data_IF_726183284993
#
_entry.id   IF_726183284993
#
_cell.length_a   1.000
_cell.length_b   1.000
_cell.length_c   1.000
_cell.angle_alpha   90.00
_cell.angle_beta   90.00
_cell.angle_gamma   90.00
#
_symmetry.space_group_name_H-M   'P 1'
#
loop_
_entity.id
_entity.type
_entity.pdbx_description
1 polymer ?
#
# COMPACT_ATOMS: atom_id res chain seq x y z
N UNK A 1 19.10 29.96 1.87
CA UNK A 1 17.89 29.89 1.69
C UNK A 1 18.31 28.83 0.77
N UNK A 2 19.20 28.32 1.18
CA UNK A 2 19.23 27.55 0.54
C UNK A 2 18.36 25.61 0.16
N UNK A 3 18.37 26.14 1.65
CA UNK A 3 17.49 24.37 2.21
C UNK A 3 16.88 24.39 1.57
N UNK A 4 15.91 25.16 0.89
CA UNK A 4 14.89 25.42 -0.12
C UNK A 4 15.19 23.53 -1.02
N UNK A 5 16.17 23.50 -1.19
CA UNK A 5 16.41 22.59 -2.43
C UNK A 5 15.78 21.15 -1.97
N UNK A 6 16.31 20.84 -0.67
CA UNK A 6 15.66 19.47 -0.74
C UNK A 6 13.84 19.38 -0.45
N UNK A 7 13.82 20.60 0.29
CA UNK A 7 12.31 20.73 0.86
C UNK A 7 11.56 20.67 -0.71
N UNK A 8 12.25 21.42 -1.47
CA UNK A 8 11.33 21.49 -2.65
C UNK A 8 11.27 20.36 -3.26
N UNK A 9 12.39 19.59 -4.15
CA UNK A 9 12.14 18.67 -4.29
C UNK A 9 11.34 17.61 -3.49
N UNK A 10 11.31 17.37 -2.43
CA UNK A 10 10.28 16.42 -1.12
C UNK A 10 9.13 16.91 -1.55
N UNK A 11 9.10 17.91 -1.38
CA UNK A 11 7.66 18.41 -2.21
C UNK A 11 7.03 18.05 -3.47
N UNK A 12 7.85 18.12 -4.45
CA UNK A 12 7.18 17.69 -5.88
C UNK A 12 7.42 16.05 -5.51
N UNK A 13 8.00 15.53 -5.08
CA UNK A 13 8.05 13.81 -5.07
C UNK A 13 6.98 13.18 -3.89
N UNK A 14 6.32 14.04 -3.10
CA UNK A 14 4.90 13.71 -2.18
C UNK A 14 4.26 13.79 -3.52
N UNK A 15 3.87 15.08 -4.09
CA UNK A 15 2.98 15.23 -5.05
C UNK A 15 3.10 14.44 -6.08
N UNK A 16 4.04 13.88 -6.54
CA UNK A 16 3.87 12.83 -7.50
C UNK A 16 3.27 11.43 -7.15
N UNK A 17 3.77 11.40 -5.83
CA UNK A 17 3.32 9.92 -5.44
C UNK A 17 1.94 10.26 -4.71
N UNK A 18 1.38 10.96 -4.47
CA UNK A 18 -0.07 11.18 -4.34
C UNK A 18 -0.56 10.75 -5.54
N UNK A 19 -0.58 11.84 -6.55
CA UNK A 19 -1.03 11.66 -7.83
C UNK A 19 -1.10 10.39 -8.46
N UNK A 20 0.25 8.92 -8.04
CA UNK A 20 0.15 8.26 -8.88
C UNK A 20 -0.61 7.30 -7.98
N UNK A 21 -0.96 7.34 -6.78
CA UNK A 21 -1.94 6.72 -5.81
C UNK A 21 -3.73 7.18 -5.99
N UNK A 22 -3.84 8.40 -6.21
CA UNK A 22 -4.98 8.68 -6.40
C UNK A 22 -5.19 8.04 -8.18
N UNK A 23 -4.33 8.25 -8.79
CA UNK A 23 -4.56 8.00 -10.55
C UNK A 23 -5.69 6.40 -10.48
N UNK A 24 -5.14 5.56 -9.08
CA UNK A 24 -5.34 3.98 -8.74
C UNK A 24 -7.13 4.27 -9.30
N UNK A 25 -7.88 5.19 -9.06
CA UNK A 25 -9.10 5.71 -9.08
C UNK A 25 -9.73 5.09 -10.50
N UNK A 26 -9.12 5.28 -11.15
CA UNK A 26 -9.52 5.00 -12.42
C UNK A 26 -10.14 3.62 -12.68
N UNK A 27 -8.79 2.50 -11.85
CA UNK A 27 -9.32 1.35 -12.07
C UNK A 27 -10.01 0.87 -11.06
N UNK A 28 -9.86 1.44 -9.88
CA UNK A 28 -10.89 1.02 -9.25
C UNK A 28 -12.18 1.39 -9.16
N UNK A 29 -12.35 2.34 -9.74
CA UNK A 29 -14.13 2.93 -9.41
C UNK A 29 -14.76 1.65 -10.04
N UNK A 30 -14.62 1.37 -11.11
CA UNK A 30 -15.56 -0.01 -11.59
C UNK A 30 -15.69 -0.78 -10.24
N UNK A 31 -14.92 -1.03 -9.43
CA UNK A 31 -15.54 -1.93 -8.19
C UNK A 31 -16.01 -1.08 -7.13
N UNK A 32 -15.99 0.22 -7.30
CA UNK A 32 -16.60 1.18 -6.36
C UNK A 32 -15.63 1.31 -5.15
N UNK A 33 -14.53 1.39 -5.93
CA UNK A 33 -13.62 1.95 -4.77
C UNK A 33 -13.22 3.15 -5.37
N UNK A 34 -12.86 4.25 -4.29
CA UNK A 34 -12.30 5.67 -4.92
C UNK A 34 -11.71 5.45 -2.99
N UNK A 35 -10.06 6.65 -3.66
CA UNK A 35 -9.56 6.90 -2.15
C UNK A 35 -9.69 9.27 -2.42
N UNK A 36 -10.28 9.55 -1.19
CA UNK A 36 -10.10 10.75 -1.37
C UNK A 36 -8.10 11.11 -1.16
N UNK A 37 -8.07 12.55 -1.45
CA UNK A 37 -6.54 13.10 -0.82
C UNK A 37 -6.24 12.86 0.01
N UNK A 38 -7.35 12.71 1.02
CA UNK A 38 -7.17 12.61 2.76
C UNK A 38 -6.42 11.23 3.29
N UNK A 39 -7.45 10.21 2.36
CA UNK A 39 -7.08 9.03 2.21
C UNK A 39 -5.59 8.55 1.49
N UNK A 40 -5.49 8.98 0.41
CA UNK A 40 -4.19 8.81 0.03
C UNK A 40 -2.57 9.30 0.60
N UNK A 41 -3.23 10.65 1.16
CA UNK A 41 -1.82 10.90 2.34
C UNK A 41 -1.94 10.02 3.22
N UNK A 42 -2.99 9.62 3.80
CA UNK A 42 -2.96 8.82 5.25
C UNK A 42 -1.51 7.27 4.57
N UNK A 43 -2.23 7.37 3.44
CA UNK A 43 -1.58 5.56 2.97
C UNK A 43 -0.16 6.06 2.92
N UNK A 44 0.30 7.42 2.40
CA UNK A 44 1.77 7.39 2.19
C UNK A 44 2.33 7.81 3.41
N UNK A 45 1.87 8.31 4.09
CA UNK A 45 2.12 8.56 5.93
C UNK A 45 2.44 7.20 5.99
N UNK A 46 1.57 6.71 5.91
CA UNK A 46 2.27 4.84 6.26
C UNK A 46 2.88 4.26 5.98
N UNK A 47 3.49 4.61 4.54
CA UNK A 47 4.29 3.60 3.74
C UNK A 47 5.63 4.44 4.81
N UNK A 48 5.94 5.80 4.59
CA UNK A 48 6.91 6.09 5.51
C UNK A 48 7.89 5.84 6.85
N UNK A 49 6.33 5.36 7.55
CA UNK A 49 6.41 5.12 8.65
C UNK A 49 7.30 3.88 8.71
N UNK A 50 6.25 2.91 7.99
CA UNK A 50 6.59 0.88 7.35
C UNK A 50 8.08 1.18 7.44
N UNK A 51 8.59 2.18 5.93
CA UNK A 51 9.58 2.18 5.79
C UNK A 51 10.50 2.80 6.71
N UNK A 52 10.41 3.35 7.77
CA UNK A 52 10.87 3.79 8.62
C UNK A 52 11.47 2.80 9.75
N UNK A 53 10.14 1.82 10.10
CA UNK A 53 10.52 1.12 11.23
C UNK A 53 11.15 -0.09 10.56
N UNK A 54 10.98 -0.66 9.49
CA UNK A 54 11.70 -1.49 8.61
C UNK A 54 12.99 -1.32 8.25
N UNK A 55 13.29 -0.31 8.70
CA UNK A 55 14.79 0.80 8.26
C UNK A 55 15.06 -0.05 7.17
N UNK A 56 14.12 0.68 5.71
CA UNK A 56 14.10 -0.18 3.98
C UNK A 56 13.97 1.38 3.64
N UNK A 57 14.83 1.16 2.42
CA UNK A 57 14.79 2.39 1.66
C UNK A 57 13.95 1.58 0.29
N UNK A 58 13.01 2.85 -0.09
CA UNK A 58 12.26 1.99 -1.77
C UNK A 58 12.49 3.44 -2.63
N UNK A 59 12.62 2.54 -4.12
CA UNK A 59 12.66 4.13 -5.08
C UNK A 59 11.95 3.65 -6.21
N UNK A 60 11.88 4.59 -6.64
CA UNK A 60 10.59 4.65 -7.35
C UNK A 60 9.37 4.77 -6.89
N UNK A 61 8.16 4.27 -7.74
CA UNK A 61 6.88 4.71 -7.06
C UNK A 61 6.40 3.75 -5.96
N UNK A 62 7.45 3.03 -5.62
CA UNK A 62 7.01 2.12 -4.70
C UNK A 62 5.85 1.01 -5.23
N UNK A 63 5.94 0.25 -4.05
CA UNK A 63 4.58 -0.82 -3.65
C UNK A 63 3.13 -0.68 -3.73
N UNK A 64 2.49 0.71 -3.23
CA UNK A 64 1.39 1.09 -2.75
C UNK A 64 0.69 0.90 -3.60
N UNK A 65 0.67 1.21 -5.27
CA UNK A 65 -0.44 1.11 -6.35
C UNK A 65 -0.72 -0.36 -6.72
N UNK A 66 0.49 -1.36 -6.42
CA UNK A 66 0.22 -2.37 -6.91
C UNK A 66 -0.53 -3.13 -5.89
N UNK A 67 -0.56 -2.76 -4.39
CA UNK A 67 -0.77 -2.95 -3.58
C UNK A 67 -2.93 -2.97 -3.95
N UNK A 68 -2.87 -1.64 -4.07
CA UNK A 68 -4.27 -1.32 -4.77
C UNK A 68 -4.54 -1.94 -5.81
N UNK A 69 -4.01 -2.17 -7.04
CA UNK A 69 -4.62 -2.93 -8.12
C UNK A 69 -4.52 -4.40 -8.08
N UNK A 70 -3.46 -4.67 -6.84
CA UNK A 70 -3.75 -6.26 -7.00
C UNK A 70 -5.28 -6.78 -6.46
N UNK A 71 -5.49 -5.73 -5.13
CA UNK A 71 -6.80 -6.44 -3.69
C UNK A 71 -7.90 -5.35 -4.63
N UNK A 72 -8.08 -4.72 -5.50
CA UNK A 72 -9.62 -3.92 -5.74
C UNK A 72 -10.25 -4.89 -6.45
N UNK A 73 -10.02 -6.15 -6.64
CA UNK A 73 -10.96 -7.00 -6.93
C UNK A 73 -11.39 -8.08 -5.84
N UNK A 74 -11.07 -7.53 -4.69
CA UNK A 74 -11.46 -8.78 -3.84
C UNK A 74 -13.02 -8.69 -3.17
N UNK A 75 -13.55 -9.69 -2.96
CA UNK A 75 -15.25 -9.28 -2.73
C UNK A 75 -15.52 -8.86 -0.98
N UNK A 76 -14.01 -8.39 -0.43
CA UNK A 76 -13.75 -8.76 1.00
C UNK A 76 -13.49 -6.79 1.19
N UNK A 77 -13.40 -5.87 -0.13
CA UNK A 77 -13.19 -4.49 0.14
C UNK A 77 -14.17 -3.71 -0.57
N UNK A 78 -14.55 -3.12 0.40
CA UNK A 78 -16.01 -2.49 0.02
C UNK A 78 -15.41 -1.03 0.33
N UNK A 79 -16.03 0.17 0.14
CA UNK A 79 -15.95 1.72 0.13
C UNK A 79 -15.59 2.06 1.61
N UNK A 80 -16.20 1.22 2.51
CA UNK A 80 -16.54 1.72 4.19
C UNK A 80 -14.78 1.20 4.34
N UNK A 81 -14.61 0.63 4.04
CA UNK A 81 -13.23 -0.19 4.80
C UNK A 81 -12.03 0.01 4.12
N UNK A 82 -12.07 0.37 2.91
CA UNK A 82 -10.92 0.37 1.79
C UNK A 82 -9.75 1.11 2.30
N UNK A 83 -9.52 2.21 2.73
CA UNK A 83 -8.36 2.89 3.11
C UNK A 83 -8.03 2.26 4.14
N UNK A 84 -8.67 1.53 4.73
CA UNK A 84 -8.24 0.99 6.37
C UNK A 84 -7.47 -0.14 5.64
N UNK A 85 -8.03 -1.02 5.64
CA UNK A 85 -7.75 -2.25 4.44
C UNK A 85 -6.58 -2.22 3.80
N UNK A 86 -6.78 -1.42 2.74
CA UNK A 86 -5.27 -0.86 2.17
C UNK A 86 -3.50 -0.44 3.04
N UNK A 87 -4.05 -0.01 4.42
CA UNK A 87 -2.81 0.50 5.14
C UNK A 87 -2.34 -0.46 6.11
N UNK A 88 -3.13 -1.50 6.18
CA UNK A 88 -3.17 -2.61 6.73
C UNK A 88 -2.51 -3.49 6.36
N UNK A 89 -3.00 -3.84 5.01
CA UNK A 89 -2.04 -4.39 3.76
C UNK A 89 -0.61 -3.78 3.55
N UNK A 90 -0.33 -2.73 3.40
CA UNK A 90 0.95 -2.44 3.04
C UNK A 90 1.69 -2.46 4.75
N UNK A 91 1.62 -2.35 5.43
CA UNK A 91 2.07 -2.28 6.54
C UNK A 91 3.12 -3.99 6.69
N UNK A 92 1.71 -5.17 6.15
CA UNK A 92 1.94 -6.15 6.39
C UNK A 92 3.22 -6.70 5.50
N UNK A 93 3.03 -6.03 4.29
CA UNK A 93 3.74 -6.43 2.81
C UNK A 93 5.08 -6.01 3.61
N UNK A 94 5.24 -4.99 4.26
CA UNK A 94 6.77 -4.47 3.90
C UNK A 94 7.10 -5.31 5.25
N UNK A 95 6.43 -6.04 6.66
CA UNK A 95 6.70 -6.93 7.95
C UNK A 95 7.05 -8.23 7.37
N UNK A 96 6.37 -8.56 5.81
CA UNK A 96 6.43 -9.94 5.20
C UNK A 96 7.71 -9.38 4.87
N UNK A 97 7.94 -8.79 3.74
CA UNK A 97 9.12 -8.26 2.80
C UNK A 97 10.90 -8.79 3.72
N UNK A 98 10.84 -8.08 5.12
CA UNK A 98 11.62 -8.06 6.33
C UNK A 98 11.62 -9.22 6.31
N UNK A 99 11.00 -10.15 6.85
CA UNK A 99 10.66 -11.56 7.16
C UNK A 99 11.14 -12.77 6.20
N UNK A 100 10.88 -12.29 5.11
CA UNK A 100 11.39 -13.04 4.15
C UNK A 100 12.91 -12.97 3.89
N UNK A 101 13.26 -11.84 4.08
CA UNK A 101 14.72 -11.65 4.14
C UNK A 101 14.81 -11.17 2.75
N UNK A 102 13.85 -10.70 1.73
CA UNK A 102 13.75 -10.46 0.47
C UNK A 102 13.82 -11.51 -0.51
N UNK A 103 13.34 -12.67 -0.14
CA UNK A 103 13.53 -13.71 -0.68
C UNK A 103 12.70 -13.83 -1.96
N UNK A 104 11.71 -12.98 -1.49
CA UNK A 104 10.62 -13.20 -2.53
C UNK A 104 9.98 -11.54 -3.24
N UNK A 105 9.73 -11.89 -4.49
CA UNK A 105 9.79 -10.70 -5.47
C UNK A 105 8.51 -9.86 -5.19
N UNK A 106 8.49 -8.70 -5.39
CA UNK A 106 7.19 -7.76 -4.67
C UNK A 106 5.71 -8.71 -5.06
N UNK A 107 5.78 -9.15 -6.38
CA UNK A 107 5.11 -9.71 -7.23
C UNK A 107 4.42 -11.13 -6.47
N UNK A 108 5.28 -11.64 -6.14
CA UNK A 108 5.22 -13.24 -5.36
C UNK A 108 4.54 -13.00 -3.90
N UNK A 109 4.80 -11.66 -3.22
CA UNK A 109 4.64 -11.78 -1.80
C UNK A 109 3.11 -11.15 -2.42
N UNK A 110 2.82 -10.30 -2.98
CA UNK A 110 0.99 -10.16 -3.06
C UNK A 110 0.65 -11.20 -3.69
N UNK A 111 0.85 -11.87 -4.34
CA UNK A 111 -0.21 -12.95 -4.61
C UNK A 111 -0.68 -13.88 -3.58
N UNK A 112 0.81 -14.20 -2.84
CA UNK A 112 0.48 -14.94 -1.62
C UNK A 112 -0.36 -14.12 -0.52
N UNK A 113 -0.20 -12.60 -0.58
CA UNK A 113 -0.77 -12.43 0.58
C UNK A 113 -2.62 -11.89 0.11
N UNK A 114 -2.95 -12.29 -1.22
CA UNK A 114 -3.82 -12.07 -1.89
C UNK A 114 -4.68 -13.46 -1.42
N UNK A 115 -4.04 -14.76 -1.89
CA UNK A 115 -4.44 -15.80 -1.74
C UNK A 115 -4.63 -15.91 -0.15
N UNK A 116 -4.16 -15.52 0.70
CA UNK A 116 -4.76 -15.55 1.99
C UNK A 116 -5.72 -14.88 2.07
N UNK A 117 -5.98 -13.45 2.23
CA UNK A 117 -6.66 -12.25 2.44
C UNK A 117 -8.11 -12.65 1.76
N UNK A 118 -8.27 -13.78 0.76
CA UNK A 118 -9.44 -13.84 0.03
C UNK A 118 -9.91 -15.33 0.16
N UNK A 119 -8.90 -16.28 1.29
CA UNK A 119 -8.96 -17.39 1.41
C UNK A 119 -9.33 -18.08 2.28
N UNK A 120 -7.89 -17.81 3.54
CA UNK A 120 -8.24 -18.40 4.74
C UNK A 120 -8.17 -17.51 5.51
N UNK A 121 -7.60 -16.21 5.20
CA UNK A 121 -8.45 -14.75 6.06
C UNK A 121 -9.56 -14.21 5.94
N UNK A 122 -10.46 -14.51 4.97
CA UNK A 122 -11.55 -13.98 4.40
C UNK A 122 -11.78 -12.95 5.07
N UNK A 123 -10.72 -12.12 4.33
CA UNK A 123 -10.83 -10.55 4.33
C UNK A 123 -10.31 -10.08 5.61
N UNK A 124 -9.65 -10.38 6.07
CA UNK A 124 -9.03 -10.00 7.54
C UNK A 124 -7.48 -9.91 7.57
N UNK A 125 -6.53 -8.82 7.32
CA UNK A 125 -5.36 -8.62 7.19
C UNK A 125 -4.25 -9.12 8.21
N UNK A 126 -5.04 -9.04 9.77
CA UNK A 126 -4.57 -9.04 10.86
C UNK A 126 -4.56 -10.60 11.62
N UNK A 127 -5.37 -11.72 10.48
CA UNK A 127 -5.52 -12.96 10.81
C UNK A 127 -4.67 -13.97 9.85
N UNK A 128 -4.17 -13.89 9.83
CA UNK A 128 -3.77 -14.98 9.13
C UNK A 128 -3.63 -16.17 10.15
N UNK A 129 -4.60 -16.68 9.96
CA UNK A 129 -5.20 -17.61 11.22
C UNK A 129 -4.24 -18.81 10.89
N UNK A 130 -4.36 -18.91 10.99
CA UNK A 130 -3.64 -19.90 11.46
C UNK A 130 -4.00 -20.44 11.65
N UNK A 131 -4.71 -20.70 12.19
CA UNK A 131 -5.20 -21.44 13.26
C UNK A 131 -5.02 -22.69 12.95
#
# INVERSE_FOLDING_TARGET
>A
MQENWYELMETVQRKQELERVLACNEKTKSFGLTLTEEDAGRLMAGRRDSLRTQMRVEFGKGVLPEIIETFCDSPYLQQENYADVIAELQEIFYLYKNESEDNLTDEELLTFMKEQFDGVCYGSAHEPHTS
#
